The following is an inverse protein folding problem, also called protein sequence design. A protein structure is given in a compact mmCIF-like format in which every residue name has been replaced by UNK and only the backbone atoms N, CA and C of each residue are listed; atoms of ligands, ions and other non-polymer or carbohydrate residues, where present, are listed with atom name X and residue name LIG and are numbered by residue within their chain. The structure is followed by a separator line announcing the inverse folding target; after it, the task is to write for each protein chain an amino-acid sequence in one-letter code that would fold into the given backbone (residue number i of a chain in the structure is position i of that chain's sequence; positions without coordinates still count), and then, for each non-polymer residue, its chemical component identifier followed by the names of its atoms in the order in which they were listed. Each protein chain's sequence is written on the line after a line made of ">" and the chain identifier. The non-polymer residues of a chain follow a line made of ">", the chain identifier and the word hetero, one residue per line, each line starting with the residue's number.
data_IF_344706350471
#
_entry.id   IF_344706350471
#
_cell.length_a   1.000
_cell.length_b   1.000
_cell.length_c   1.000
_cell.angle_alpha   90.00
_cell.angle_beta   90.00
_cell.angle_gamma   90.00
#
_symmetry.space_group_name_H-M   'P 1'
#
loop_
_entity.id
_entity.type
_entity.pdbx_description
1 polymer ?
#
# COMPACT_ATOMS: atom_id res chain seq x y z
N UNK A 1 0.43 29.42 6.02
CA UNK A 1 0.86 28.41 6.98
C UNK A 1 1.76 28.77 7.66
N UNK A 2 1.87 28.38 8.96
CA UNK A 2 2.89 28.40 9.15
C UNK A 2 4.04 27.55 9.19
N UNK A 3 5.54 27.35 9.39
CA UNK A 3 6.63 26.63 9.61
C UNK A 3 6.11 25.42 9.90
N UNK A 4 5.76 25.11 10.95
CA UNK A 4 4.69 23.60 11.64
C UNK A 4 4.30 23.36 10.70
N UNK A 5 2.92 23.69 10.32
CA UNK A 5 1.58 23.02 9.12
C UNK A 5 2.79 22.74 7.74
N UNK A 6 3.64 23.67 7.58
CA UNK A 6 4.47 22.81 6.40
C UNK A 6 4.80 21.64 6.46
N UNK A 7 5.88 21.55 7.42
CA UNK A 7 5.86 20.01 8.30
C UNK A 7 5.00 19.09 8.34
N UNK A 8 4.07 19.27 9.07
CA UNK A 8 3.30 18.19 9.03
C UNK A 8 2.63 18.08 7.65
N UNK A 9 2.06 19.01 6.53
CA UNK A 9 1.84 18.67 5.20
C UNK A 9 2.45 17.77 4.92
N UNK A 10 3.89 18.37 4.95
CA UNK A 10 5.12 17.27 3.89
C UNK A 10 4.96 15.73 4.65
N UNK A 11 5.31 15.52 6.03
CA UNK A 11 5.00 14.54 6.80
C UNK A 11 3.78 13.47 6.34
N UNK A 12 2.39 14.07 6.11
CA UNK A 12 1.34 13.28 6.07
C UNK A 12 1.30 12.40 4.18
N UNK A 13 2.20 13.96 3.46
CA UNK A 13 2.33 13.05 2.30
C UNK A 13 3.33 12.35 1.98
N UNK A 14 4.16 12.46 2.40
CA UNK A 14 5.23 11.55 2.84
C UNK A 14 5.02 10.11 3.53
N UNK A 15 4.02 9.61 4.19
CA UNK A 15 2.97 9.14 5.02
C UNK A 15 2.01 8.14 4.21
N UNK A 16 1.26 9.37 3.73
CA UNK A 16 0.52 8.88 2.70
C UNK A 16 1.14 7.56 1.47
N UNK A 17 2.09 8.26 0.98
CA UNK A 17 2.78 7.46 -0.15
C UNK A 17 3.64 6.18 0.18
N UNK A 18 4.15 6.39 1.41
CA UNK A 18 4.87 5.62 2.22
C UNK A 18 3.92 3.99 2.30
N UNK A 19 3.06 4.73 3.11
CA UNK A 19 1.68 3.48 3.09
C UNK A 19 1.60 2.87 1.43
N UNK A 20 1.18 3.71 0.70
CA UNK A 20 0.58 3.18 -0.57
C UNK A 20 1.41 2.11 -1.38
N UNK A 21 3.21 2.73 -1.43
CA UNK A 21 4.18 1.77 -1.86
C UNK A 21 4.50 0.69 -1.35
N UNK A 22 3.96 0.60 0.31
CA UNK A 22 4.35 -0.35 0.97
C UNK A 22 3.46 -1.49 0.56
N UNK A 23 2.23 -0.78 0.33
CA UNK A 23 1.06 -1.46 0.00
C UNK A 23 0.54 -2.25 -1.69
N UNK A 24 2.15 -1.74 -2.27
CA UNK A 24 1.69 -2.46 -3.83
C UNK A 24 1.05 -1.40 -5.04
N UNK A 25 1.06 -0.25 -4.49
CA UNK A 25 0.26 1.06 -5.22
C UNK A 25 1.31 1.14 -6.31
N UNK A 26 0.47 1.83 -7.49
CA UNK A 26 1.17 1.88 -8.76
C UNK A 26 1.59 3.26 -8.50
N UNK A 27 2.76 3.49 -9.11
CA UNK A 27 3.68 4.78 -8.82
C UNK A 27 2.87 6.15 -8.92
N UNK A 28 1.94 6.18 -10.15
CA UNK A 28 1.11 7.53 -10.47
C UNK A 28 0.14 7.86 -9.48
N UNK A 29 -0.37 6.75 -9.18
CA UNK A 29 -1.54 6.96 -7.91
C UNK A 29 -0.54 7.23 -7.11
N UNK A 30 0.40 6.96 -6.62
CA UNK A 30 1.12 7.51 -5.23
C UNK A 30 0.89 8.94 -5.33
N UNK A 31 1.60 9.53 -6.69
CA UNK A 31 1.80 10.73 -7.12
C UNK A 31 1.11 11.63 -7.06
N UNK A 32 -0.24 10.77 -7.67
CA UNK A 32 -1.71 11.70 -7.62
C UNK A 32 -2.27 12.26 -6.26
N UNK A 33 -2.57 11.08 -5.56
CA UNK A 33 -2.80 11.08 -3.78
C UNK A 33 -1.97 12.55 -3.19
N UNK A 34 -0.47 12.01 -3.29
CA UNK A 34 0.24 13.03 -2.51
C UNK A 34 -0.31 14.39 -3.27
N UNK A 35 -0.03 14.77 -4.43
CA UNK A 35 -0.12 16.10 -5.02
C UNK A 35 -2.03 16.55 -5.22
N UNK A 36 -2.98 15.99 -4.56
CA UNK A 36 -4.37 15.65 -4.45
C UNK A 36 -4.16 16.49 -3.03
N UNK A 37 -3.74 15.95 -1.94
CA UNK A 37 -3.30 16.56 -0.57
C UNK A 37 -2.56 17.71 -0.31
N UNK A 38 -1.36 17.83 -1.36
CA UNK A 38 -0.87 19.20 -1.21
C UNK A 38 -1.94 20.55 -1.59
N UNK A 39 -2.37 19.84 -3.26
CA UNK A 39 -3.24 20.94 -3.46
C UNK A 39 -4.23 21.41 -2.50
N UNK A 40 -5.10 20.33 -1.83
CA UNK A 40 -6.04 20.77 -1.16
C UNK A 40 -5.71 21.66 0.37
N UNK A 41 -4.73 21.58 0.69
CA UNK A 41 -3.61 22.57 1.84
C UNK A 41 -3.67 23.78 1.65
N UNK A 42 -3.67 24.65 0.61
CA UNK A 42 -3.42 25.96 0.18
C UNK A 42 -2.74 25.76 -1.09
N UNK A 43 -3.29 25.01 -2.05
CA UNK A 43 -2.61 25.14 -3.38
C UNK A 43 -1.66 24.69 -3.60
N UNK A 44 -0.74 24.35 -2.51
CA UNK A 44 0.76 23.75 -2.33
C UNK A 44 1.45 23.12 -3.86
N UNK A 45 2.07 22.83 -5.02
CA UNK A 45 2.70 22.21 -5.38
C UNK A 45 3.74 21.24 -5.14
N UNK A 46 3.18 20.09 -4.93
CA UNK A 46 4.01 19.07 -4.63
C UNK A 46 4.99 18.66 -5.92
N UNK A 47 6.37 18.80 -5.67
CA UNK A 47 7.35 18.11 -6.04
C UNK A 47 7.53 16.33 -5.59
N UNK A 48 7.38 15.48 -6.15
CA UNK A 48 8.05 14.21 -5.71
C UNK A 48 8.38 13.28 -7.12
N UNK A 49 9.54 12.44 -6.17
CA UNK A 49 9.95 11.37 -7.10
C UNK A 49 9.49 10.00 -6.41
N UNK A 50 9.35 9.36 -6.98
CA UNK A 50 8.69 7.84 -6.56
C UNK A 50 9.47 7.07 -7.35
N UNK A 51 10.21 5.98 -6.46
CA UNK A 51 10.84 4.77 -6.68
C UNK A 51 10.27 3.59 -5.97
N UNK A 52 10.53 1.86 -6.34
CA UNK A 52 10.19 1.37 -5.99
C UNK A 52 10.96 0.86 -4.37
N UNK A 53 11.87 1.60 -4.29
CA UNK A 53 13.01 1.43 -3.41
C UNK A 53 12.88 3.07 -2.19
N UNK A 54 12.27 4.20 -2.67
CA UNK A 54 12.28 5.79 -1.89
C UNK A 54 11.33 6.30 -2.87
N UNK A 55 11.19 7.01 -1.58
CA UNK A 55 10.03 8.67 -2.17
C UNK A 55 10.54 9.76 -1.74
N UNK A 56 11.00 10.32 -2.85
CA UNK A 56 11.32 11.76 -2.35
C UNK A 56 10.07 12.96 -2.28
N UNK A 57 10.08 13.88 -1.69
CA UNK A 57 8.84 14.78 -2.20
C UNK A 57 9.33 16.18 -1.72
N UNK A 58 9.11 17.29 -2.05
CA UNK A 58 9.55 18.23 -1.41
C UNK A 58 8.39 19.58 -2.19
N UNK A 59 7.79 20.45 -1.49
CA UNK A 59 7.13 21.96 -2.12
C UNK A 59 7.92 23.22 -3.03
N UNK A 60 7.00 23.03 -3.58
CA UNK A 60 8.26 23.94 -5.15
C UNK A 60 8.35 25.64 -3.92
N UNK A 61 7.51 26.00 -2.90
CA UNK A 61 7.86 27.08 -2.30
C UNK A 61 9.05 27.03 -1.27
N UNK A 62 9.20 25.72 -1.09
CA UNK A 62 10.22 25.17 0.36
C UNK A 62 11.77 24.67 -0.16
N UNK A 63 12.10 25.03 0.75
CA UNK A 63 14.00 24.06 0.28
C UNK A 63 13.96 23.07 1.53
N UNK A 64 12.86 22.49 1.70
CA UNK A 64 12.79 21.40 2.54
C UNK A 64 12.53 20.20 1.62
N UNK A 65 13.51 19.22 1.40
CA UNK A 65 12.76 18.03 1.07
C UNK A 65 12.75 16.64 2.17
N UNK A 66 11.67 16.03 2.23
CA UNK A 66 12.05 14.79 2.79
C UNK A 66 12.13 13.34 2.31
N UNK A 67 12.39 12.42 2.86
CA UNK A 67 12.32 11.55 1.77
C UNK A 67 12.09 10.22 2.57
N UNK A 68 11.92 8.83 2.30
CA UNK A 68 11.83 7.74 3.22
C UNK A 68 12.26 6.57 2.18
N UNK A 69 12.50 5.79 3.02
CA UNK A 69 13.13 4.43 2.42
C UNK A 69 12.06 3.59 2.23
N UNK A 70 11.66 2.84 1.29
CA UNK A 70 10.53 1.70 1.25
C UNK A 70 10.88 0.36 1.84
N UNK A 71 10.68 -0.19 3.00
CA UNK A 71 11.99 -1.80 2.90
C UNK A 71 11.11 -2.75 3.04
N UNK A 72 9.81 -2.38 3.52
CA UNK A 72 8.69 -3.67 3.30
C UNK A 72 7.54 -3.56 2.53
N UNK A 73 7.66 -4.22 1.83
CA UNK A 73 6.83 -4.45 0.36
C UNK A 73 5.33 -5.42 0.69
N UNK A 74 4.41 -5.38 0.60
CA UNK A 74 3.33 -6.36 0.38
C UNK A 74 1.92 -5.96 -0.36
N UNK A 75 1.23 -7.28 -0.90
CA UNK A 75 0.33 -6.92 -1.56
C UNK A 75 -1.02 -6.62 -0.55
N UNK A 76 -1.11 -5.11 -0.73
CA UNK A 76 -2.28 -5.08 0.65
C UNK A 76 -3.18 -3.46 -0.29
N UNK A 77 -3.83 -3.92 -1.11
CA UNK A 77 -5.10 -3.15 -1.63
C UNK A 77 -5.77 -2.27 -0.68
N UNK A 78 -6.29 -2.81 0.28
CA UNK A 78 -7.19 -2.74 1.48
C UNK A 78 -6.79 -1.07 1.88
N UNK A 79 -5.12 -1.28 2.22
CA UNK A 79 -4.81 -0.14 2.52
C UNK A 79 -4.80 1.11 1.97
N UNK A 80 -4.42 0.89 0.06
CA UNK A 80 -4.60 1.76 -0.78
C UNK A 80 -5.66 1.93 -0.95
N UNK A 81 -7.15 1.65 -0.82
CA UNK A 81 -8.08 2.02 -0.63
C UNK A 81 -8.58 2.75 0.36
N UNK A 82 -8.09 2.49 1.76
CA UNK A 82 -8.31 3.32 2.73
C UNK A 82 -7.60 4.83 2.73
N UNK A 83 -6.30 4.22 2.29
CA UNK A 83 -5.60 5.80 1.88
C UNK A 83 -6.18 7.12 1.02
N UNK A 84 -6.77 6.17 -0.47
CA UNK A 84 -7.35 7.22 -1.08
C UNK A 84 -8.58 7.36 -0.86
N UNK A 85 -9.69 6.86 0.22
CA UNK A 85 -10.74 7.46 0.84
C UNK A 85 -10.41 8.61 1.80
N UNK A 86 -9.57 8.75 2.81
CA UNK A 86 -9.05 9.59 3.84
C UNK A 86 -8.50 11.03 2.45
N UNK A 87 -7.57 10.36 1.52
CA UNK A 87 -7.25 11.78 0.63
C UNK A 87 -8.76 12.21 -0.07
N UNK A 88 -9.47 11.59 -0.39
CA UNK A 88 -10.94 12.18 -0.76
C UNK A 88 -11.67 13.11 0.11
N UNK A 89 -11.61 12.23 1.88
CA UNK A 89 -12.60 13.10 2.51
C UNK A 89 -11.88 14.53 2.86
N UNK A 90 -10.40 14.75 3.00
CA UNK A 90 -9.54 15.85 2.93
C UNK A 90 -9.94 16.89 2.15
N UNK A 91 -9.88 16.73 0.72
CA UNK A 91 -10.15 17.38 -0.22
C UNK A 91 -11.44 17.96 -0.59
N UNK A 92 -12.71 17.15 0.29
CA UNK A 92 -13.91 17.63 0.30
C UNK A 92 -13.87 18.59 1.78
N UNK A 93 -12.88 18.67 2.38
CA UNK A 93 -12.67 19.26 3.70
C UNK A 93 -13.84 18.68 5.08
N UNK A 94 -13.78 17.21 4.74
CA UNK A 94 -14.64 16.62 5.71
C UNK A 94 -13.30 16.46 7.09
N UNK A 95 -12.04 16.73 6.84
CA UNK A 95 -11.22 16.21 7.62
C UNK A 95 -10.41 17.20 7.66
N UNK A 96 -9.60 17.68 9.10
CA UNK A 96 -8.40 18.37 9.42
C UNK A 96 -7.18 17.54 8.40
N UNK A 97 -6.46 18.61 8.38
CA UNK A 97 -4.92 17.97 8.39
C UNK A 97 -4.32 17.06 9.21
N UNK A 98 -4.57 17.79 10.83
CA UNK A 98 -4.18 16.16 11.39
C UNK A 98 -4.64 15.69 11.83
N UNK A 99 -6.31 15.29 11.32
CA UNK A 99 -7.07 14.00 11.56
C UNK A 99 -6.59 13.03 10.12
N UNK A 100 -6.26 13.82 9.12
CA UNK A 100 -6.01 13.02 8.35
C UNK A 100 -4.19 12.39 8.48
N UNK A 101 -3.48 13.31 9.35
CA UNK A 101 -1.78 12.16 9.64
C UNK A 101 -2.48 11.40 10.59
N UNK A 102 -3.34 11.63 11.78
CA UNK A 102 -3.51 10.46 12.54
C UNK A 102 -4.45 9.40 11.82
N UNK A 103 -5.22 9.77 11.24
CA UNK A 103 -5.29 8.33 10.49
C UNK A 103 -4.82 7.41 9.80
N UNK A 104 -3.95 8.25 8.82
CA UNK A 104 -2.88 7.78 8.42
C UNK A 104 -1.95 7.01 8.82
N UNK A 105 -1.63 7.60 10.25
CA UNK A 105 -0.96 6.68 11.51
C UNK A 105 -1.53 5.18 11.70
N UNK A 106 -2.68 5.41 11.51
CA UNK A 106 -3.62 4.16 12.25
C UNK A 106 -3.44 3.23 11.20
N UNK A 107 -3.50 3.67 9.94
CA UNK A 107 -3.62 2.43 8.63
C UNK A 107 -1.92 2.24 9.05
N UNK A 108 -0.76 2.86 9.11
CA UNK A 108 0.45 2.54 8.63
C UNK A 108 0.46 1.55 10.07
N UNK A 109 -0.19 2.06 11.49
CA UNK A 109 0.35 0.79 12.05
C UNK A 109 -0.49 -0.73 12.17
N UNK A 110 -1.99 -0.65 11.83
CA UNK A 110 -2.45 -1.59 11.10
C UNK A 110 -1.83 -2.93 10.29
N UNK A 111 -1.19 -4.29 11.26
CA UNK A 111 -1.12 -5.54 10.41
C UNK A 111 -1.94 -6.41 10.54
N UNK A 112 -3.58 -5.64 10.33
CA UNK A 112 -4.13 -6.92 9.73
C UNK A 112 -4.12 -7.46 8.72
N UNK A 113 -3.57 -9.25 8.76
CA UNK A 113 -3.51 -9.89 7.76
C UNK A 113 -4.43 -10.79 7.85
N UNK A 114 -5.13 -11.25 6.85
CA UNK A 114 -6.46 -12.41 6.36
C UNK A 114 -5.39 -13.51 7.19
N UNK A 115 -6.47 -14.29 8.19
CA UNK A 115 -5.80 -15.11 8.76
C UNK A 115 -5.05 -16.47 7.92
N UNK A 116 -3.97 -17.26 7.77
CA UNK A 116 -2.98 -17.86 7.19
C UNK A 116 -3.79 -19.17 7.05
N UNK A 117 -4.93 -19.97 7.40
CA UNK A 117 -5.60 -20.71 7.02
C UNK A 117 -6.83 -20.25 5.53
N UNK A 118 -7.04 -18.81 6.02
CA UNK A 118 -7.85 -18.42 4.41
C UNK A 118 -6.97 -18.21 3.28
N UNK A 119 -6.29 -17.51 3.65
CA UNK A 119 -4.64 -17.80 2.19
C UNK A 119 -4.71 -18.96 2.03
N UNK A 120 -4.33 -19.85 2.50
CA UNK A 120 -4.00 -20.76 2.22
C UNK A 120 -5.12 -22.14 1.01
N UNK A 121 -6.25 -21.82 1.53
CA UNK A 121 -7.69 -21.91 1.31
C UNK A 121 -7.44 -20.81 -0.42
N UNK A 122 -7.47 -19.80 -0.22
CA UNK A 122 -7.36 -18.94 -1.27
C UNK A 122 -6.63 -19.15 -2.35
N UNK A 123 -5.44 -19.58 -2.20
CA UNK A 123 -4.50 -20.01 -2.82
C UNK A 123 -4.59 -20.91 -3.57
N UNK A 124 -5.21 -22.17 -2.70
CA UNK A 124 -6.10 -23.69 -3.43
C UNK A 124 -7.06 -23.04 -4.49
N UNK A 125 -7.86 -22.25 -4.05
CA UNK A 125 -9.08 -21.91 -4.96
C UNK A 125 -8.64 -21.64 -6.08
N UNK A 126 -7.40 -20.51 -6.43
CA UNK A 126 -7.07 -19.93 -7.57
C UNK A 126 -6.19 -21.12 -8.33
N UNK A 127 -5.84 -21.64 -8.01
CA UNK A 127 -4.86 -23.20 -8.33
C UNK A 127 -6.15 -23.80 -9.52
N UNK A 128 -7.49 -24.15 -8.97
CA UNK A 128 -8.36 -24.70 -9.26
C UNK A 128 -8.90 -24.35 -10.35
N UNK A 129 -9.13 -22.95 -10.29
CA UNK A 129 -9.94 -21.61 -11.30
C UNK A 129 -8.54 -21.69 -12.13
N UNK A 130 -7.92 -21.44 -11.94
CA UNK A 130 -6.68 -21.48 -13.10
C UNK A 130 -6.38 -22.90 -13.97
N UNK A 131 -6.38 -23.35 -13.43
CA UNK A 131 -6.52 -25.21 -14.19
C UNK A 131 -7.97 -25.29 -15.00
N UNK A 132 -9.04 -24.54 -14.62
CA UNK A 132 -9.98 -24.97 -15.49
C UNK A 132 -10.11 -23.83 -16.21
N UNK A 133 -9.77 -22.57 -15.85
CA UNK A 133 -9.25 -21.70 -17.23
C UNK A 133 -8.43 -22.39 -18.65
N UNK A 134 -7.37 -22.51 -18.12
CA UNK A 134 -6.32 -23.01 -19.23
C UNK A 134 -6.99 -24.64 -19.69
N UNK A 135 -8.01 -25.32 -19.69
CA UNK A 135 -9.07 -25.78 -20.38
C UNK A 135 -8.17 -27.36 -19.46
N UNK A 136 -8.23 -27.82 -18.53
CA UNK A 136 -7.45 -28.81 -17.60
C UNK A 136 -8.95 -29.57 -17.38
N UNK A 137 -8.85 -30.77 -16.46
CA UNK A 137 -9.99 -31.84 -16.74
C UNK A 137 -10.57 -31.85 -15.47
N UNK A 138 -12.17 -32.08 -15.19
CA UNK A 138 -12.47 -31.81 -13.79
C UNK A 138 -11.90 -32.72 -13.17
N UNK A 139 -11.50 -34.21 -13.70
CA UNK A 139 -11.08 -35.17 -12.79
C UNK A 139 -9.46 -34.56 -12.09
N UNK A 140 -8.98 -33.78 -12.22
CA UNK A 140 -7.58 -33.55 -11.98
C UNK A 140 -7.66 -31.75 -10.90
N UNK A 141 -9.75 -31.64 -11.25
CA UNK A 141 -9.55 -30.72 -10.08
C UNK A 141 -8.78 -30.73 -8.23
N UNK A 142 -9.47 -31.90 -8.00
CA UNK A 142 -8.87 -32.17 -6.24
C UNK A 142 -7.48 -31.68 -6.07
N UNK A 143 -6.93 -32.81 -6.77
CA UNK A 143 -4.93 -32.54 -6.73
C UNK A 143 -4.87 -31.36 -6.64
N UNK A 144 -5.09 -30.44 -7.94
CA UNK A 144 -4.63 -29.18 -7.82
C UNK A 144 -5.42 -28.57 -7.07
N UNK A 145 -5.92 -28.11 -6.54
CA UNK A 145 -6.39 -28.01 -5.20
C UNK A 145 -5.34 -28.44 -3.91
N UNK A 146 -5.31 -29.73 -3.75
CA UNK A 146 -4.29 -29.58 -3.12
C UNK A 146 -3.11 -29.29 -3.02
N UNK A 147 -2.64 -29.61 -4.49
CA UNK A 147 -0.59 -28.66 -4.56
C UNK A 147 -1.25 -27.32 -4.39
N UNK A 148 -1.87 -26.58 -4.85
CA UNK A 148 -2.00 -25.06 -4.96
C UNK A 148 -1.70 -24.72 -3.05
N UNK A 149 -2.97 -25.33 -2.31
CA UNK A 149 -2.43 -25.52 -0.97
C UNK A 149 -1.41 -25.21 -0.07
N UNK A 150 -1.20 -26.69 -0.23
CA UNK A 150 0.49 -27.35 -0.38
C UNK A 150 1.39 -26.43 -0.77
N UNK A 151 1.36 -25.83 -2.12
CA UNK A 151 2.60 -24.94 -2.58
C UNK A 151 2.49 -23.56 -1.54
N UNK A 152 1.32 -23.02 -1.39
CA UNK A 152 1.68 -22.07 -0.45
C UNK A 152 1.75 -22.05 0.63
N UNK A 153 1.31 -23.15 1.62
CA UNK A 153 2.10 -23.44 2.74
C UNK A 153 3.22 -23.29 2.99
N UNK A 154 4.43 -24.43 1.69
CA UNK A 154 5.66 -24.32 1.97
C UNK A 154 5.91 -22.95 1.74
N UNK A 155 5.17 -22.09 0.80
CA UNK A 155 6.50 -20.80 0.48
C UNK A 155 6.11 -19.76 1.70
N UNK A 156 5.04 -19.98 2.93
CA UNK A 156 4.87 -19.80 3.67
C UNK A 156 5.90 -19.69 4.58
N UNK A 157 6.11 -21.03 4.71
CA UNK A 157 7.31 -21.85 5.89
C UNK A 157 8.65 -21.34 5.45
N UNK A 158 8.77 -21.01 3.84
CA UNK A 158 10.03 -20.59 3.54
C UNK A 158 9.99 -19.69 3.92
N UNK A 159 9.79 -18.59 4.19
CA UNK A 159 9.64 -17.46 4.48
C UNK A 159 9.47 -17.01 5.80
N UNK A 160 9.05 -17.53 6.69
CA UNK A 160 9.50 -17.99 8.15
C UNK A 160 10.73 -18.08 8.02
N UNK A 161 11.26 -19.23 7.40
CA UNK A 161 12.67 -20.12 7.95
C UNK A 161 13.84 -19.44 7.21
N UNK A 162 13.71 -19.19 6.02
CA UNK A 162 15.04 -18.29 5.24
C UNK A 162 15.07 -16.85 5.46
N UNK A 163 13.92 -16.65 6.23
CA UNK A 163 14.35 -14.84 6.42
C UNK A 163 14.64 -13.57 4.53
N UNK A 164 14.36 -14.63 3.55
CA UNK A 164 14.40 -14.11 2.65
C UNK A 164 13.72 -13.28 2.22
N UNK A 165 13.96 -11.66 2.06
CA UNK A 165 13.25 -10.67 1.46
C UNK A 165 13.53 -10.37 0.49
N UNK A 166 12.71 -10.97 -0.90
CA UNK A 166 12.82 -9.92 -2.27
C UNK A 166 11.83 -8.50 -2.40
#
# INVERSE_FOLDING_TARGET
>A
MTGKELDLLLDTCLLAGKIMMESNAEMYRVEDTMSRIALASGNFRLVSYVTQTGLFIGLDRTSTIRMEQITNRSINLEKVVKVNDLSRKYVASELTLEELYCELQAIDRDRSFFPVWLQIVSAAVISGTIMVLFGGKMTDLPVTLVIGGLGYAAYLYSLKFFRIKF
#
